data_IF_440650714286
#
_entry.id   IF_440650714286
#
_cell.length_a   1.000
_cell.length_b   1.000
_cell.length_c   1.000
_cell.angle_alpha   90.00
_cell.angle_beta   90.00
_cell.angle_gamma   90.00
#
_symmetry.space_group_name_H-M   'P 1'
#
loop_
_entity.id
_entity.type
_entity.pdbx_description
1 polymer ?
#
# COMPACT_ATOMS: atom_id res chain seq x y z
N UNK A 1 -28.81 18.97 5.34
CA UNK A 1 -29.66 17.68 5.15
C UNK A 1 -29.98 17.58 6.98
N UNK A 2 -31.11 17.35 7.18
CA UNK A 2 -31.73 17.18 8.57
C UNK A 2 -31.03 15.93 9.05
N UNK A 3 -30.97 16.16 10.69
CA UNK A 3 -30.66 15.14 11.74
C UNK A 3 -31.00 13.18 11.45
N UNK A 4 -32.43 13.69 10.63
CA UNK A 4 -33.40 12.40 10.93
C UNK A 4 -32.95 11.63 9.70
N UNK A 5 -32.80 12.73 8.54
CA UNK A 5 -32.20 11.42 7.08
C UNK A 5 -30.85 10.80 7.36
N UNK A 6 -30.05 10.99 8.72
CA UNK A 6 -28.58 10.18 8.26
C UNK A 6 -29.03 9.37 9.61
N UNK A 7 -29.94 9.19 10.59
CA UNK A 7 -30.30 8.19 11.72
C UNK A 7 -30.87 7.38 10.31
N UNK A 8 -31.42 7.40 9.25
CA UNK A 8 -32.34 6.52 9.10
C UNK A 8 -31.65 5.99 7.75
N UNK A 9 -30.44 6.70 7.08
CA UNK A 9 -29.58 5.90 6.42
C UNK A 9 -28.44 5.04 6.97
N UNK A 10 -28.13 5.46 7.90
CA UNK A 10 -27.24 4.70 9.18
C UNK A 10 -28.46 3.35 9.33
N UNK A 11 -29.46 2.93 9.72
CA UNK A 11 -30.10 1.94 10.63
C UNK A 11 -29.86 1.20 9.03
N UNK A 12 -30.45 1.44 7.57
CA UNK A 12 -30.70 0.89 6.25
C UNK A 12 -29.03 0.26 5.88
N UNK A 13 -27.84 0.99 6.18
CA UNK A 13 -26.59 0.63 5.64
C UNK A 13 -26.36 -0.86 6.66
N UNK A 14 -26.64 -0.56 8.14
CA UNK A 14 -26.08 -1.33 9.10
C UNK A 14 -27.05 -2.89 8.85
N UNK A 15 -28.29 -2.35 8.38
CA UNK A 15 -29.39 -3.53 7.65
C UNK A 15 -29.02 -4.35 6.68
N UNK A 16 -28.42 -3.96 5.94
CA UNK A 16 -27.46 -4.32 4.61
C UNK A 16 -26.32 -4.66 4.85
N UNK A 17 -25.37 -4.55 5.92
CA UNK A 17 -24.04 -5.03 6.21
C UNK A 17 -24.36 -6.27 7.10
N UNK A 18 -25.53 -6.32 7.62
CA UNK A 18 -25.29 -7.44 8.55
C UNK A 18 -25.56 -8.93 8.02
N UNK A 19 -26.45 -8.87 6.57
CA UNK A 19 -26.38 -10.63 6.39
C UNK A 19 -25.04 -10.86 5.40
N UNK A 20 -24.23 -10.43 4.93
CA UNK A 20 -22.82 -10.80 4.59
C UNK A 20 -21.89 -10.58 6.03
N UNK A 21 -22.07 -9.79 7.07
CA UNK A 21 -21.36 -9.93 7.95
C UNK A 21 -21.56 -11.53 9.00
N UNK A 22 -23.03 -11.48 8.95
CA UNK A 22 -23.85 -13.08 9.43
C UNK A 22 -23.20 -14.29 8.68
N UNK A 23 -22.89 -14.13 7.29
CA UNK A 23 -22.69 -15.58 6.19
C UNK A 23 -21.10 -15.32 6.40
N UNK A 24 -20.07 -14.32 7.09
CA UNK A 24 -18.95 -14.01 6.56
C UNK A 24 -18.26 -13.72 5.42
N UNK A 25 -18.89 -12.91 4.64
CA UNK A 25 -19.24 -12.54 3.55
C UNK A 25 -18.05 -11.64 3.19
N UNK A 26 -17.18 -11.69 2.97
CA UNK A 26 -16.49 -10.07 3.43
C UNK A 26 -16.53 -9.83 1.25
N UNK A 27 -16.58 -10.10 0.54
CA UNK A 27 -16.85 -9.53 -0.77
C UNK A 27 -18.31 -8.70 -0.92
N UNK A 28 -19.25 -9.36 -0.17
CA UNK A 28 -20.65 -8.82 -0.23
C UNK A 28 -20.53 -7.89 0.79
N UNK A 29 -19.89 -7.73 1.88
CA UNK A 29 -20.08 -6.44 2.73
C UNK A 29 -18.76 -5.85 2.65
N UNK A 30 -18.05 -5.34 1.85
CA UNK A 30 -17.49 -4.65 1.07
C UNK A 30 -18.19 -3.63 0.01
N UNK A 31 -18.75 -4.65 -0.53
CA UNK A 31 -19.25 -4.46 -1.84
C UNK A 31 -20.81 -3.63 -1.20
N UNK A 32 -21.40 -3.90 -0.17
CA UNK A 32 -22.71 -2.88 0.02
C UNK A 32 -21.52 -1.64 0.95
N UNK A 33 -20.32 -1.76 1.63
CA UNK A 33 -20.10 -0.07 1.91
C UNK A 33 -19.66 0.53 0.41
N UNK A 34 -18.93 0.26 -0.51
CA UNK A 34 -18.81 0.84 -2.23
C UNK A 34 -20.18 1.23 -2.56
N UNK A 35 -21.31 0.30 -2.31
CA UNK A 35 -22.54 1.08 -2.66
C UNK A 35 -22.84 2.45 -2.29
N UNK A 36 -22.70 2.43 -0.99
CA UNK A 36 -22.79 3.57 -0.09
C UNK A 36 -21.84 4.81 -0.28
N UNK A 37 -21.31 4.40 -0.90
CA UNK A 37 -19.88 5.44 -1.45
C UNK A 37 -18.80 5.43 -0.10
N UNK A 38 -18.50 4.16 0.14
CA UNK A 38 -17.56 4.25 1.69
C UNK A 38 -16.17 4.25 0.84
N UNK A 39 -15.15 4.88 0.70
CA UNK A 39 -13.89 4.88 0.55
C UNK A 39 -13.35 4.08 0.85
N UNK A 40 -12.90 3.93 1.82
CA UNK A 40 -12.24 2.43 2.44
C UNK A 40 -13.16 1.47 2.28
N UNK A 41 -14.54 1.05 2.10
CA UNK A 41 -15.23 0.24 1.49
C UNK A 41 -14.70 -0.47 0.02
N UNK A 42 -14.58 0.60 -0.52
CA UNK A 42 -13.75 0.14 -2.43
C UNK A 42 -12.36 0.01 -1.81
N UNK A 43 -11.13 0.50 -1.41
CA UNK A 43 -9.86 0.12 -0.82
C UNK A 43 -9.93 -1.30 -0.22
N UNK A 44 -10.86 -2.08 0.50
CA UNK A 44 -10.88 -3.26 0.89
C UNK A 44 -11.61 -4.16 0.29
N UNK A 45 -12.48 -3.72 -0.78
CA UNK A 45 -12.80 -4.83 -1.57
C UNK A 45 -11.85 -4.78 -2.50
N UNK A 46 -11.34 -4.49 -3.13
CA UNK A 46 -9.72 -4.55 -3.98
C UNK A 46 -9.01 -5.77 -3.19
N UNK A 47 -8.67 -5.61 -1.65
CA UNK A 47 -7.97 -6.22 -1.42
C UNK A 47 -8.70 -7.75 -1.04
N UNK A 48 -9.94 -7.69 -0.99
CA UNK A 48 -10.82 -9.03 -0.56
C UNK A 48 -10.55 -9.91 -1.89
N UNK A 49 -10.83 -9.44 -3.28
CA UNK A 49 -11.07 -9.78 -4.42
C UNK A 49 -9.64 -10.10 -4.91
N UNK A 50 -8.35 -9.44 -4.31
CA UNK A 50 -7.63 -9.70 -4.97
C UNK A 50 -7.32 -9.28 -6.09
N UNK A 51 -7.75 -8.40 -6.60
CA UNK A 51 -8.15 -7.65 -8.06
C UNK A 51 -7.46 -6.58 -8.68
N UNK A 52 -7.68 -5.72 -7.65
CA UNK A 52 -6.78 -4.50 -7.61
C UNK A 52 -5.16 -4.48 -7.10
N UNK A 53 -4.16 -4.12 -7.87
CA UNK A 53 -2.86 -4.08 -7.25
C UNK A 53 -2.59 -3.32 -6.21
N UNK A 54 -3.03 -2.32 -5.66
CA UNK A 54 -2.95 -2.03 -4.15
C UNK A 54 -3.59 -2.89 -3.21
N UNK A 55 -4.68 -3.92 -3.79
CA UNK A 55 -4.90 -4.84 -3.01
C UNK A 55 -4.19 -5.96 -2.71
N UNK A 56 -4.00 -6.40 -4.01
CA UNK A 56 -2.21 -7.29 -4.02
C UNK A 56 -1.16 -6.98 -2.71
N UNK A 57 -0.87 -5.62 -3.26
CA UNK A 57 0.25 -5.36 -2.40
C UNK A 57 0.31 -5.03 -0.70
N UNK A 58 -0.91 -4.88 -0.42
CA UNK A 58 -1.53 -5.24 0.88
C UNK A 58 -2.13 -6.33 1.28
N UNK A 59 -1.82 -7.58 0.36
CA UNK A 59 -1.87 -9.02 0.93
C UNK A 59 -0.51 -9.17 0.97
N UNK A 60 0.04 -8.69 0.43
CA UNK A 60 1.95 -9.42 -0.07
C UNK A 60 2.59 -8.75 1.17
N UNK A 61 2.24 -7.19 1.66
CA UNK A 61 3.14 -6.92 2.38
C UNK A 61 2.67 -7.23 3.81
N UNK A 62 1.41 -7.44 4.25
CA UNK A 62 1.10 -8.35 5.54
C UNK A 62 1.34 -9.66 5.55
N UNK A 63 1.48 -10.42 4.61
CA UNK A 63 3.04 -11.51 4.44
C UNK A 63 4.07 -11.70 4.67
N UNK A 64 4.90 -10.54 4.27
CA UNK A 64 6.13 -9.72 4.06
C UNK A 64 6.45 -9.29 5.35
N UNK A 65 5.89 -8.44 6.53
CA UNK A 65 5.91 -8.54 7.54
C UNK A 65 5.45 -9.26 8.41
N UNK A 66 5.08 -10.51 8.20
CA UNK A 66 4.72 -11.04 9.38
C UNK A 66 6.20 -12.31 9.38
N UNK A 67 7.07 -12.44 7.38
CA UNK A 67 7.62 -13.22 7.82
C UNK A 67 9.31 -12.28 8.44
N UNK A 68 9.25 -11.07 8.32
CA UNK A 68 10.33 -10.12 8.51
C UNK A 68 10.48 -9.87 9.97
N UNK A 69 9.37 -9.68 10.61
CA UNK A 69 9.55 -9.29 11.89
C UNK A 69 9.23 -10.82 13.22
N UNK A 70 8.33 -11.39 12.81
CA UNK A 70 7.95 -12.86 13.19
C UNK A 70 8.84 -13.82 12.72
N UNK A 71 9.18 -13.57 11.77
CA UNK A 71 9.56 -15.09 10.96
C UNK A 71 9.25 -15.91 10.63
N UNK A 72 7.47 -16.04 10.42
CA UNK A 72 6.29 -16.67 10.34
C UNK A 72 5.88 -16.25 8.94
N UNK A 73 6.09 -17.69 8.26
CA UNK A 73 4.89 -17.50 6.55
C UNK A 73 4.03 -17.54 7.24
N UNK A 74 2.85 -16.53 6.43
CA UNK A 74 1.56 -16.29 6.36
C UNK A 74 0.84 -16.96 5.73
N UNK A 75 0.37 -18.30 5.80
CA UNK A 75 -0.82 -18.94 5.01
C UNK A 75 -1.66 -18.15 4.39
N UNK A 76 -2.56 -19.00 3.33
CA UNK A 76 -3.36 -18.10 2.84
C UNK A 76 -4.95 -18.27 3.40
N UNK A 77 -4.87 -19.45 4.14
CA UNK A 77 -5.91 -19.73 4.95
C UNK A 77 -6.05 -18.72 6.23
N UNK A 78 -4.76 -18.91 7.09
CA UNK A 78 -4.66 -17.68 7.96
C UNK A 78 -4.68 -16.74 7.51
N UNK A 79 -4.24 -15.97 6.02
CA UNK A 79 -4.82 -14.93 5.67
C UNK A 79 -6.37 -14.30 5.74
N UNK A 80 -7.19 -15.62 5.08
CA UNK A 80 -8.68 -15.54 5.23
C UNK A 80 -8.96 -15.68 6.17
N UNK A 81 -8.77 -16.43 7.27
CA UNK A 81 -9.45 -16.05 8.75
C UNK A 81 -8.69 -14.83 9.32
N UNK A 82 -7.87 -13.77 9.28
CA UNK A 82 -7.66 -12.56 9.13
C UNK A 82 -8.57 -11.58 8.83
N UNK A 83 -8.63 -11.88 7.41
CA UNK A 83 -9.50 -10.92 6.80
C UNK A 83 -10.59 -10.81 7.07
N UNK A 84 -10.97 -12.14 7.68
CA UNK A 84 -12.24 -12.33 7.99
C UNK A 84 -12.67 -11.08 9.07
N UNK A 85 -11.96 -12.17 10.16
CA UNK A 85 -11.85 -11.03 11.51
C UNK A 85 -11.76 -9.26 11.38
N UNK A 86 -11.03 -9.20 10.40
CA UNK A 86 -10.65 -7.87 10.11
C UNK A 86 -12.39 -6.59 9.69
N UNK A 87 -13.29 -7.88 8.70
CA UNK A 87 -14.41 -7.87 7.89
C UNK A 87 -15.20 -7.32 9.71
N UNK A 88 -15.49 -8.22 10.72
CA UNK A 88 -16.48 -8.27 11.75
C UNK A 88 -15.84 -7.80 12.71
N UNK A 89 -14.60 -6.85 12.94
CA UNK A 89 -14.23 -5.55 13.81
C UNK A 89 -14.46 -4.64 13.02
N UNK A 90 -14.48 -4.48 11.61
CA UNK A 90 -15.03 -2.93 11.07
C UNK A 90 -16.56 -3.12 11.22
N UNK A 91 -17.39 -3.99 11.18
CA UNK A 91 -19.01 -3.61 11.35
C UNK A 91 -18.69 -3.44 12.85
N UNK A 92 -18.60 -4.23 13.99
CA UNK A 92 -18.44 -4.36 15.30
C UNK A 92 -18.83 -2.52 15.65
N UNK A 93 -17.20 -1.64 14.96
CA UNK A 93 -17.01 -0.08 15.11
C UNK A 93 -18.12 0.45 14.45
N UNK A 94 -18.71 0.05 13.03
CA UNK A 94 -19.92 0.59 12.36
C UNK A 94 -21.24 0.42 13.32
N UNK A 95 -22.01 -0.49 13.17
CA UNK A 95 -22.59 -0.93 14.61
C UNK A 95 -22.97 0.18 15.30
N UNK A 96 -22.09 0.37 16.16
CA UNK A 96 -21.85 1.15 17.45
C UNK A 96 -21.68 2.58 17.27
N UNK A 97 -21.92 3.12 15.99
CA UNK A 97 -21.91 4.57 15.71
C UNK A 97 -23.34 5.45 15.74
N UNK A 98 -23.07 6.28 16.74
CA UNK A 98 -24.69 6.74 17.33
C UNK A 98 -25.19 7.91 16.22
N UNK A 99 -26.31 8.36 15.79
CA UNK A 99 -26.49 9.41 15.30
C UNK A 99 -26.08 10.62 15.86
N UNK A 100 -25.86 12.13 15.32
CA UNK A 100 -25.81 12.12 13.99
C UNK A 100 -24.79 11.72 12.88
N UNK A 101 -23.62 10.78 13.74
CA UNK A 101 -22.44 10.77 12.98
C UNK A 101 -22.20 9.69 11.80
N UNK A 102 -21.62 9.86 10.65
CA UNK A 102 -22.08 8.70 9.76
C UNK A 102 -20.75 7.63 9.45
N UNK A 103 -21.46 6.57 9.63
CA UNK A 103 -21.45 5.14 9.37
C UNK A 103 -20.82 5.16 8.25
N UNK A 104 -20.51 5.66 7.65
CA UNK A 104 -19.28 5.35 6.34
C UNK A 104 -18.47 6.60 6.57
N UNK A 105 -17.12 6.30 5.83
CA UNK A 105 -16.10 7.52 6.66
C UNK A 105 -15.92 7.16 7.98
N UNK A 106 -15.14 5.83 7.86
CA UNK A 106 -14.61 5.68 9.60
C UNK A 106 -13.23 6.51 9.55
N UNK A 107 -13.08 6.88 10.88
CA UNK A 107 -11.84 7.57 11.06
C UNK A 107 -10.82 7.14 10.80
N UNK A 108 -9.95 7.40 10.51
CA UNK A 108 -8.58 6.46 10.26
C UNK A 108 -8.05 5.93 11.60
N UNK A 109 -7.80 6.58 13.08
CA UNK A 109 -7.36 5.60 13.64
C UNK A 109 -8.13 4.46 14.22
N UNK A 110 -9.89 4.83 14.09
CA UNK A 110 -10.78 3.82 14.59
C UNK A 110 -10.29 2.31 13.68
N UNK A 111 -9.81 2.62 12.27
CA UNK A 111 -9.65 1.53 11.42
C UNK A 111 -8.30 0.97 11.79
N UNK A 112 -6.93 2.26 11.69
CA UNK A 112 -5.55 1.51 12.65
C UNK A 112 -6.04 0.40 14.04
N UNK A 113 -7.03 1.26 14.77
CA UNK A 113 -7.20 0.89 15.90
C UNK A 113 -7.32 -1.01 15.82
N UNK A 114 -8.95 -1.18 15.13
CA UNK A 114 -8.94 -2.37 15.06
C UNK A 114 -8.52 -3.63 14.30
N UNK A 115 -7.32 -3.14 12.91
CA UNK A 115 -6.46 -4.01 12.26
C UNK A 115 -5.04 -4.19 13.39
N UNK A 116 -4.30 -2.99 13.93
CA UNK A 116 -3.65 -3.96 14.88
C UNK A 116 -4.39 -4.83 15.94
N UNK A 117 -5.46 -4.80 16.38
CA UNK A 117 -5.78 -5.72 17.41
C UNK A 117 -6.04 -6.92 16.91
N UNK A 118 -6.69 -7.01 15.89
CA UNK A 118 -6.98 -7.98 15.09
C UNK A 118 -5.74 -9.14 14.69
N UNK A 119 -4.61 -8.20 14.21
CA UNK A 119 -3.01 -8.68 13.64
C UNK A 119 -2.73 -8.99 14.90
N UNK A 120 -2.55 -8.49 16.03
CA UNK A 120 -1.77 -8.87 17.26
C UNK A 120 -2.74 -9.83 18.34
N UNK A 121 -3.83 -10.28 17.85
CA UNK A 121 -4.61 -12.00 17.76
C UNK A 121 -4.19 -12.85 17.17
N UNK A 122 -3.50 -12.98 15.88
CA UNK A 122 -3.08 -13.30 14.90
C UNK A 122 -1.46 -13.12 14.90
N UNK A 123 -1.22 -12.83 16.14
CA UNK A 123 0.52 -12.95 16.46
C UNK A 123 1.43 -12.37 14.87
N UNK A 124 0.89 -11.47 14.69
CA UNK A 124 1.02 -10.45 13.04
C UNK A 124 1.65 -9.21 13.96
N UNK A 125 2.43 -8.41 13.92
CA UNK A 125 2.65 -6.95 14.04
C UNK A 125 1.78 -6.24 13.30
N UNK A 126 1.69 -5.35 14.16
CA UNK A 126 0.63 -4.37 13.96
C UNK A 126 1.42 -2.88 12.78
N UNK A 127 2.28 -3.17 12.31
CA UNK A 127 3.33 -2.69 11.11
C UNK A 127 3.00 -3.59 9.99
N UNK A 128 2.15 -4.69 10.37
CA UNK A 128 1.11 -5.47 8.55
C UNK A 128 0.41 -4.64 8.06
N UNK A 129 -0.17 -3.69 8.78
CA UNK A 129 -0.88 -2.38 8.16
C UNK A 129 -0.42 -1.40 6.96
N UNK A 130 -0.93 -1.89 6.33
CA UNK A 130 0.29 -0.60 4.70
C UNK A 130 0.28 0.81 5.21
N UNK A 131 -0.73 0.76 5.88
CA UNK A 131 -1.17 2.74 6.11
C UNK A 131 -0.61 3.49 7.76
N UNK A 132 -0.22 1.97 8.13
CA UNK A 132 0.33 1.89 9.63
C UNK A 132 1.36 2.98 9.81
N UNK A 133 2.35 2.84 8.75
CA UNK A 133 3.88 3.43 9.26
C UNK A 133 4.03 4.60 8.77
N UNK A 134 3.23 5.64 7.92
CA UNK A 134 3.13 6.60 6.85
C UNK A 134 2.04 7.25 8.22
N UNK A 135 0.88 6.74 8.43
CA UNK A 135 0.19 7.68 9.16
C UNK A 135 0.86 7.76 10.39
N UNK A 136 1.37 6.99 11.02
CA UNK A 136 2.22 7.10 12.92
C UNK A 136 3.14 8.14 12.49
N UNK A 137 4.14 8.06 11.03
CA UNK A 137 5.06 9.31 10.98
C UNK A 137 4.81 11.08 11.12
N UNK A 138 3.52 11.03 10.39
CA UNK A 138 3.26 12.28 10.10
C UNK A 138 2.26 12.45 10.93
N UNK A 139 1.84 11.76 11.90
CA UNK A 139 1.12 12.06 13.65
C UNK A 139 -0.01 12.23 13.18
N UNK A 140 -1.02 12.63 14.33
CA UNK A 140 -2.47 12.57 14.61
C UNK A 140 -2.63 14.40 14.31
N UNK A 141 -1.48 14.97 13.92
CA UNK A 141 -1.94 16.81 13.39
C UNK A 141 -2.24 16.58 11.73
N UNK A 142 -1.58 15.64 11.53
CA UNK A 142 -1.77 15.52 9.67
C UNK A 142 -1.89 14.23 9.50
N UNK A 143 -2.79 12.98 9.91
CA UNK A 143 -3.17 11.20 9.86
C UNK A 143 -4.34 11.39 8.78
N UNK A 144 -5.12 12.52 9.28
CA UNK A 144 -6.45 12.95 8.60
C UNK A 144 -6.26 13.22 7.14
N UNK A 145 -5.40 14.15 7.22
CA UNK A 145 -5.42 14.17 5.09
C UNK A 145 -4.68 13.38 4.61
N UNK A 146 -3.50 12.61 5.30
CA UNK A 146 -2.82 11.80 4.84
C UNK A 146 -4.20 10.66 4.57
N UNK A 147 -4.60 9.99 5.01
CA UNK A 147 -5.94 9.44 4.86
C UNK A 147 -6.61 9.55 4.12
N UNK A 148 -7.15 10.60 3.81
CA UNK A 148 -7.86 11.33 3.10
C UNK A 148 -7.34 11.59 1.69
N UNK A 149 -5.94 11.80 1.38
CA UNK A 149 -5.36 11.61 0.40
C UNK A 149 -4.87 9.76 -0.20
N UNK A 150 -4.82 9.26 0.83
CA UNK A 150 -4.40 7.69 0.85
C UNK A 150 -5.84 7.01 0.10
N UNK A 151 -6.93 7.16 0.60
CA UNK A 151 -8.59 7.23 -0.28
C UNK A 151 -8.66 7.55 -1.46
N UNK A 152 -8.38 8.97 -1.84
CA UNK A 152 -8.32 9.31 -2.99
C UNK A 152 -7.74 8.81 -4.25
N UNK A 153 -6.20 8.86 -4.04
CA UNK A 153 -4.82 8.79 -4.72
C UNK A 153 -4.23 7.91 -4.30
N UNK A 154 -4.65 6.52 -4.26
CA UNK A 154 -3.89 5.49 -3.62
C UNK A 154 -3.19 5.14 -2.46
N UNK A 155 -3.46 4.06 -1.81
CA UNK A 155 -3.05 4.24 -0.44
C UNK A 155 -1.30 3.75 -0.62
N UNK A 156 -0.47 2.97 -1.75
CA UNK A 156 0.34 2.73 -2.16
C UNK A 156 1.27 4.01 -2.31
N UNK A 157 0.92 4.57 -2.99
CA UNK A 157 1.83 6.00 -3.68
C UNK A 157 1.97 6.95 -2.70
N UNK A 158 0.66 6.91 -1.78
CA UNK A 158 0.57 8.17 -0.79
C UNK A 158 1.70 7.97 0.89
N UNK A 159 1.63 6.36 0.65
CA UNK A 159 2.58 5.98 1.95
C UNK A 159 3.97 5.73 1.36
N UNK A 160 4.24 5.49 0.08
CA UNK A 160 5.79 5.38 -0.13
C UNK A 160 5.88 6.81 -0.30
N UNK A 161 5.48 8.07 -0.84
CA UNK A 161 6.07 9.81 -0.54
C UNK A 161 6.35 10.24 0.82
N UNK A 162 5.27 9.74 1.99
CA UNK A 162 5.79 9.64 3.36
C UNK A 162 6.78 9.09 3.82
N UNK A 163 7.02 7.83 3.42
CA UNK A 163 8.11 6.86 3.62
C UNK A 163 9.39 7.41 3.38
N UNK A 164 9.13 7.66 1.94
CA UNK A 164 10.74 8.43 1.40
C UNK A 164 11.36 9.85 1.83
N UNK A 165 9.95 10.70 1.93
CA UNK A 165 10.46 12.27 2.97
C UNK A 165 10.88 12.02 3.84
N UNK A 166 10.87 10.42 4.68
CA UNK A 166 11.59 10.48 5.87
C UNK A 166 12.83 9.80 5.96
N UNK A 167 13.22 9.35 5.04
CA UNK A 167 14.73 9.07 4.71
C UNK A 167 15.49 9.18 3.53
N UNK A 168 14.84 10.55 3.53
CA UNK A 168 15.78 11.17 2.35
C UNK A 168 17.10 11.41 3.28
N UNK A 169 16.62 12.28 4.73
CA UNK A 169 18.02 12.96 5.04
C UNK A 169 19.05 11.77 5.25
N UNK A 170 18.68 10.59 5.74
CA UNK A 170 19.73 9.39 6.03
C UNK A 170 20.25 9.38 4.82
N UNK A 171 19.58 9.29 3.66
CA UNK A 171 19.89 8.79 2.10
C UNK A 171 21.05 10.09 1.39
N UNK A 172 20.79 11.37 2.07
CA UNK A 172 21.53 12.52 1.20
C UNK A 172 22.50 11.76 2.61
N UNK A 173 22.88 11.56 3.62
CA UNK A 173 24.07 11.49 4.45
C UNK A 173 24.59 10.04 3.67
N UNK A 174 24.39 9.09 3.30
CA UNK A 174 24.80 8.10 3.01
C UNK A 174 25.43 8.60 1.69
N UNK A 175 24.80 9.36 0.67
CA UNK A 175 25.16 9.75 -0.64
C UNK A 175 26.78 10.59 -0.58
N UNK A 176 26.85 11.56 0.78
CA UNK A 176 27.36 12.38 0.86
C UNK A 176 28.83 11.69 1.36
N UNK A 177 28.45 10.53 2.66
CA UNK A 177 29.85 9.61 3.38
C UNK A 177 30.33 8.68 1.73
N UNK A 178 29.70 8.59 0.88
CA UNK A 178 29.85 7.60 -0.45
C UNK A 178 30.13 8.35 -1.71
N UNK A 179 30.90 9.55 -1.60
CA UNK A 179 31.28 10.28 -2.82
C UNK A 179 31.34 9.84 -4.29
N UNK A 180 31.67 8.34 -4.25
CA UNK A 180 32.19 7.56 -5.46
C UNK A 180 30.32 6.98 -6.00
N UNK A 181 29.43 6.98 -5.75
CA UNK A 181 27.73 6.68 -5.68
C UNK A 181 27.32 7.74 -6.70
N UNK A 182 27.72 8.16 -8.24
CA UNK A 182 27.60 8.87 -8.88
C UNK A 182 26.09 9.95 -9.26
N UNK A 183 24.85 9.01 -8.39
CA UNK A 183 23.82 9.38 -8.33
C UNK A 183 22.95 9.09 -7.39
N UNK A 184 21.83 9.30 -7.05
CA UNK A 184 20.70 9.42 -6.06
C UNK A 184 20.19 7.81 -6.29
N UNK A 185 19.92 7.14 -5.72
CA UNK A 185 19.08 6.13 -6.55
C UNK A 185 17.53 6.75 -6.53
N UNK A 186 17.36 7.81 -6.32
CA UNK A 186 16.09 9.07 -5.98
C UNK A 186 15.96 9.63 -6.69
N UNK A 187 17.37 10.00 -7.76
CA UNK A 187 16.89 11.27 -8.68
C UNK A 187 17.01 10.81 -9.88
N UNK A 188 17.19 9.14 -10.27
CA UNK A 188 16.07 8.53 -11.37
C UNK A 188 14.93 7.79 -11.55
N UNK A 189 14.00 8.19 -10.28
CA UNK A 189 12.75 8.03 -9.97
C UNK A 189 11.69 9.07 -11.40
N UNK A 190 11.37 8.16 -12.58
CA UNK A 190 10.40 8.66 -13.33
C UNK A 190 9.31 9.46 -12.62
N UNK A 191 9.53 10.65 -12.94
CA UNK A 191 8.72 11.39 -12.64
C UNK A 191 7.39 11.03 -13.38
N UNK A 192 6.25 10.91 -12.12
CA UNK A 192 4.54 10.47 -12.33
C UNK A 192 4.21 11.75 -13.78
N UNK A 193 3.91 10.94 -14.83
CA UNK A 193 3.63 11.72 -16.47
C UNK A 193 2.33 12.02 -15.46
N UNK A 194 2.20 13.34 -15.54
CA UNK A 194 0.60 13.96 -15.16
C UNK A 194 -0.80 13.43 -15.71
N UNK A 195 -0.64 12.88 -16.91
CA UNK A 195 -1.83 11.71 -17.69
C UNK A 195 -1.70 10.12 -17.40
N UNK A 196 -0.63 9.78 -16.73
CA UNK A 196 -1.05 7.81 -16.35
C UNK A 196 -2.02 7.69 -15.28
N UNK A 197 -2.61 6.99 -15.05
CA UNK A 197 -3.63 6.81 -13.96
C UNK A 197 -2.98 6.06 -12.43
N UNK A 198 -3.02 6.39 -11.74
CA UNK A 198 -2.10 6.07 -10.50
C UNK A 198 -1.40 4.56 -10.21
N UNK A 199 -2.31 3.69 -11.16
CA UNK A 199 -1.76 2.18 -11.10
C UNK A 199 -0.81 1.84 -12.61
N UNK A 200 -1.17 2.78 -13.25
CA UNK A 200 -0.14 2.26 -14.28
C UNK A 200 1.19 3.42 -13.92
N UNK A 201 1.43 4.22 -12.94
CA UNK A 201 2.95 5.24 -12.73
C UNK A 201 3.28 4.38 -11.72
N UNK A 202 2.11 3.62 -11.02
CA UNK A 202 2.83 3.00 -9.54
C UNK A 202 3.18 1.64 -10.16
N UNK A 203 2.53 0.92 -11.27
CA UNK A 203 3.44 -0.14 -11.56
C UNK A 203 4.72 -0.15 -12.54
N UNK A 204 4.27 1.24 -12.71
CA UNK A 204 6.31 1.59 -14.18
C UNK A 204 7.50 1.93 -12.83
N UNK A 205 6.84 2.43 -11.58
CA UNK A 205 7.71 2.64 -10.47
C UNK A 205 8.35 1.35 -9.79
N UNK A 206 7.06 0.84 -9.59
CA UNK A 206 7.25 -0.34 -9.16
C UNK A 206 8.05 -1.87 -10.03
N UNK A 207 8.01 -1.53 -11.18
CA UNK A 207 8.62 -2.49 -11.82
C UNK A 207 10.20 -1.92 -12.14
N UNK A 208 10.37 -0.71 -12.54
CA UNK A 208 11.98 -0.33 -12.45
C UNK A 208 12.33 -0.70 -11.04
N UNK A 209 11.88 -0.28 -9.96
CA UNK A 209 12.44 -0.94 -8.74
C UNK A 209 12.24 -2.12 -9.19
N UNK A 210 11.75 -3.10 -9.34
CA UNK A 210 11.69 -4.36 -9.33
C UNK A 210 12.91 -5.11 -10.55
N UNK A 211 12.91 -4.43 -11.59
CA UNK A 211 14.08 -4.33 -12.05
C UNK A 211 15.97 -4.29 -12.05
N UNK A 212 15.86 -3.35 -10.79
CA UNK A 212 16.71 -2.56 -10.41
C UNK A 212 17.31 -3.61 -8.73
N UNK A 213 16.10 -4.33 -8.56
CA UNK A 213 15.93 -4.96 -6.67
C UNK A 213 17.79 -4.91 -6.52
N UNK A 214 18.65 -5.44 -7.15
CA UNK A 214 19.45 -6.17 -6.43
C UNK A 214 20.46 -5.18 -6.10
N UNK A 215 20.49 -3.48 -7.41
CA UNK A 215 20.58 -2.35 -6.36
C UNK A 215 20.66 -2.03 -6.01
N UNK A 216 18.77 -1.42 -5.84
CA UNK A 216 18.46 -0.84 -4.66
C UNK A 216 18.53 -1.81 -3.68
N UNK A 217 18.74 -3.10 -3.08
CA UNK A 217 18.90 -4.04 -2.21
C UNK A 217 19.86 -3.78 -1.03
N UNK A 218 21.63 -4.12 -2.08
CA UNK A 218 22.78 -3.09 -1.27
C UNK A 218 22.54 -1.92 -1.08
N UNK A 219 22.09 -0.79 -1.85
CA UNK A 219 21.70 0.07 -0.99
C UNK A 219 21.18 0.09 -0.08
N UNK A 220 19.51 -0.29 -0.55
CA UNK A 220 18.21 -0.62 1.51
C UNK A 220 19.57 -1.13 2.53
N UNK A 221 20.10 -2.37 2.17
CA UNK A 221 21.17 -2.70 3.22
C UNK A 221 22.21 -1.72 3.98
N UNK A 222 22.58 -0.73 3.11
CA UNK A 222 23.33 0.17 3.77
C UNK A 222 22.60 1.38 4.55
N UNK A 223 22.00 1.91 3.92
CA UNK A 223 20.52 2.93 4.41
C UNK A 223 20.16 2.68 5.75
N UNK A 224 19.78 0.96 5.70
CA UNK A 224 19.78 0.58 7.31
C UNK A 224 20.71 0.63 8.40
N UNK A 225 21.59 0.68 7.97
CA UNK A 225 22.86 1.08 9.30
C UNK A 225 22.97 2.41 9.42
N UNK A 226 22.39 3.40 8.78
CA UNK A 226 22.06 4.72 9.38
C UNK A 226 20.76 5.38 9.81
N UNK A 227 19.93 4.33 9.69
CA UNK A 227 18.56 4.63 10.43
C UNK A 227 18.72 4.07 12.02
N UNK A 228 18.93 5.91 12.60
CA UNK A 228 19.22 5.90 14.48
C UNK A 228 18.00 5.92 14.69
N UNK A 229 17.11 6.56 14.19
CA UNK A 229 15.47 7.06 14.91
C UNK A 229 14.62 5.81 15.17
N UNK A 230 13.62 5.79 15.57
CA UNK A 230 12.42 4.66 15.69
C UNK A 230 11.63 5.13 14.21
N UNK A 231 11.43 6.57 14.01
CA UNK A 231 10.91 6.65 12.54
C UNK A 231 11.90 6.33 11.28
N UNK A 232 12.72 6.79 11.23
CA UNK A 232 13.96 6.37 10.51
C UNK A 232 13.86 4.67 10.19
N UNK A 233 13.77 3.58 11.15
CA UNK A 233 13.90 2.51 10.96
C UNK A 233 12.54 1.99 10.55
N UNK A 234 11.49 2.43 10.91
CA UNK A 234 10.14 1.86 10.76
C UNK A 234 9.59 2.26 9.50
N UNK A 235 10.15 3.86 8.85
CA UNK A 235 10.72 4.09 7.42
C UNK A 235 11.12 3.23 6.71
N UNK A 236 12.62 2.86 6.79
CA UNK A 236 12.70 1.59 6.48
C UNK A 236 12.77 0.36 6.21
N UNK A 237 11.66 -0.29 7.59
CA UNK A 237 11.47 -1.14 7.00
C UNK A 237 9.84 -1.50 6.12
N UNK A 238 9.02 -0.61 6.71
CA UNK A 238 8.03 -0.54 5.50
C UNK A 238 8.68 -0.54 3.97
N UNK A 239 9.40 0.12 3.87
CA UNK A 239 10.09 0.30 2.19
C UNK A 239 11.09 -0.59 2.34
N UNK A 240 11.40 -1.44 3.05
CA UNK A 240 11.92 -2.65 2.41
C UNK A 240 10.84 -4.12 2.64
N UNK A 241 10.18 -3.99 3.34
CA UNK A 241 8.72 -4.93 2.94
C UNK A 241 8.36 -4.61 1.58
N UNK A 242 7.80 -3.41 1.29
CA UNK A 242 7.03 -2.88 0.13
C UNK A 242 7.83 -3.69 -0.80
N UNK A 243 9.17 -3.34 -0.85
CA UNK A 243 9.73 -3.63 -2.01
C UNK A 243 10.20 -4.99 -2.67
N UNK A 244 11.00 -5.83 -1.35
CA UNK A 244 11.04 -6.47 -1.44
C UNK A 244 10.43 -8.12 -1.33
N UNK A 245 9.09 -8.08 -0.61
CA UNK A 245 8.17 -8.86 -0.07
C UNK A 245 6.70 -8.44 -0.57
N UNK A 246 6.12 -6.69 -1.00
CA UNK A 246 4.84 -6.56 -1.24
C UNK A 246 4.96 -6.39 -2.83
N UNK A 247 5.38 -5.83 -3.38
CA UNK A 247 5.48 -4.84 -4.74
C UNK A 247 5.83 -5.94 -5.80
N UNK A 248 6.89 -7.18 -6.01
CA UNK A 248 7.20 -7.64 -6.67
C UNK A 248 6.36 -8.71 -7.15
N UNK A 249 5.51 -9.53 -6.17
CA UNK A 249 4.64 -10.95 -6.44
C UNK A 249 2.91 -10.07 -7.05
N UNK A 250 2.86 -8.67 -6.35
CA UNK A 250 1.70 -8.01 -6.97
C UNK A 250 1.96 -7.62 -8.26
N UNK A 251 3.16 -6.90 -8.97
CA UNK A 251 3.71 -6.52 -10.19
C UNK A 251 3.66 -7.77 -11.14
N UNK A 252 4.08 -9.03 -10.55
CA UNK A 252 3.58 -9.92 -11.44
C UNK A 252 2.14 -11.35 -11.72
N UNK A 253 1.83 -10.99 -10.52
CA UNK A 253 0.38 -11.37 -10.66
C UNK A 253 -0.32 -9.75 -11.37
N UNK A 254 -0.40 -8.86 -11.12
CA UNK A 254 -1.39 -7.69 -11.96
C UNK A 254 -0.55 -8.31 -13.69
N UNK A 255 1.09 -7.90 -13.82
CA UNK A 255 1.01 -8.17 -15.25
C UNK A 255 0.36 -9.64 -16.40
N UNK A 256 0.81 -10.74 -14.89
CA UNK A 256 -0.07 -11.79 -15.91
C UNK A 256 -1.21 -11.82 -16.21
N UNK A 257 -2.36 -11.19 -15.12
CA UNK A 257 -3.56 -10.93 -15.66
C UNK A 257 -3.71 -10.03 -16.43
N UNK A 258 -3.30 -8.76 -17.05
CA UNK A 258 -2.80 -7.68 -17.77
C UNK A 258 -2.86 -8.65 -19.11
N UNK A 259 -1.75 -9.98 -19.14
CA UNK A 259 -1.50 -10.55 -20.77
C UNK A 259 -2.52 -11.40 -20.64
N UNK A 260 -3.15 -12.07 -19.59
CA UNK A 260 -3.69 -13.34 -20.40
C UNK A 260 -5.54 -12.57 -20.76
N UNK A 261 -5.79 -11.41 -20.20
CA UNK A 261 -6.75 -10.60 -20.77
C UNK A 261 -7.14 -9.81 -22.16
N UNK A 262 -5.81 -9.00 -22.08
CA UNK A 262 -5.47 -8.31 -23.21
C UNK A 262 -3.85 -8.21 -23.92
N UNK A 263 -3.50 -9.23 -24.41
CA UNK A 263 -2.04 -9.86 -24.83
C UNK A 263 -1.61 -8.89 -25.75
N UNK A 264 -2.28 -7.94 -26.47
CA UNK A 264 -2.33 -6.95 -27.72
C UNK A 264 -1.68 -5.97 -26.80
N UNK A 265 -2.48 -5.28 -26.17
CA UNK A 265 -2.43 -4.01 -25.03
C UNK A 265 -1.27 -3.96 -24.51
N UNK A 266 -1.15 -5.63 -23.82
CA UNK A 266 0.54 -5.55 -22.81
C UNK A 266 1.23 -5.94 -23.70
N UNK A 267 1.56 -6.42 -24.74
CA UNK A 267 2.74 -6.19 -25.68
C UNK A 267 3.06 -4.96 -25.94
N UNK A 268 2.46 -3.49 -26.66
CA UNK A 268 2.54 -2.87 -26.29
C UNK A 268 3.08 -1.99 -25.21
N UNK A 269 2.34 -2.14 -23.91
CA UNK A 269 3.06 -1.57 -22.92
C UNK A 269 4.44 -2.56 -22.13
N UNK A 270 4.52 -3.69 -22.63
CA UNK A 270 5.95 -4.26 -22.46
C UNK A 270 6.81 -3.84 -23.18
N UNK A 271 6.57 -3.32 -24.23
CA UNK A 271 7.59 -3.13 -25.39
C UNK A 271 7.80 -1.94 -25.42
N UNK A 272 7.07 -0.79 -24.87
CA UNK A 272 7.05 0.58 -24.42
C UNK A 272 8.23 0.25 -22.69
N UNK A 273 7.38 -0.68 -22.05
CA UNK A 273 8.78 -0.72 -21.08
C UNK A 273 10.16 -1.09 -21.00
N UNK A 274 10.57 -2.21 -22.14
CA UNK A 274 11.60 -2.45 -22.18
C UNK A 274 12.61 -1.07 -23.30
N UNK A 275 11.53 -0.43 -24.21
CA UNK A 275 12.12 0.68 -25.02
C UNK A 275 12.82 1.82 -24.17
N UNK A 276 11.76 1.83 -22.71
CA UNK A 276 12.33 3.27 -21.70
C UNK A 276 13.22 2.14 -20.91
N UNK A 277 13.34 1.24 -20.42
CA UNK A 277 14.40 0.56 -19.93
C UNK A 277 15.84 0.35 -20.97
N UNK A 278 15.54 0.48 -22.36
CA UNK A 278 16.68 0.54 -22.85
C UNK A 278 17.44 2.05 -23.50
N UNK A 279 16.30 3.31 -23.26
CA UNK A 279 16.63 4.37 -23.38
C UNK A 279 17.42 4.94 -22.17
N UNK A 280 17.11 4.59 -20.87
CA UNK A 280 17.86 4.98 -20.31
C UNK A 280 19.02 3.91 -19.57
N UNK A 281 19.46 2.03 -20.17
CA UNK A 281 20.54 2.16 -20.26
C UNK A 281 21.36 2.83 -21.41
N UNK A 282 20.87 3.25 -22.22
CA UNK A 282 21.64 4.23 -23.61
C UNK A 282 22.33 5.25 -22.79
N UNK A 283 21.37 6.50 -22.41
CA UNK A 283 22.04 7.27 -21.42
C UNK A 283 22.56 7.00 -20.37
N UNK A 284 22.73 5.85 -20.08
CA UNK A 284 24.01 6.13 -18.79
C UNK A 284 25.38 4.75 -19.24
N UNK A 285 24.88 4.14 -20.57
CA UNK A 285 26.57 3.98 -21.30
C UNK A 285 27.20 5.61 -21.93
N UNK A 286 26.66 6.18 -22.51
CA UNK A 286 27.05 7.67 -22.90
C UNK A 286 27.54 8.15 -22.18
N UNK A 287 27.58 8.30 -20.60
CA UNK A 287 28.40 8.73 -19.97
C UNK A 287 30.04 8.53 -19.19
N UNK A 288 29.88 6.87 -19.46
CA UNK A 288 31.61 6.29 -19.55
C UNK A 288 32.27 6.21 -20.69
N UNK A 289 32.02 6.75 -21.46
CA UNK A 289 32.97 6.61 -23.25
C UNK A 289 33.44 8.48 -22.61
N UNK A 290 33.27 9.81 -21.89
CA UNK A 290 33.77 10.65 -21.77
C UNK A 290 34.72 11.13 -20.49
N UNK A 291 35.21 10.42 -19.81
CA UNK A 291 35.74 10.34 -18.76
C UNK A 291 36.85 9.35 -19.01
#
# INVERSE_FOLDING_TARGET
>A
MSLDHNADRNTKIIAELKTPHDNRDRPGYYTVLKRHADPYGNLALGVVNANAFAGLVAIYFIKGASLYYNKKTLSDSSWLDISINLMLADFEFRAKIIPPNRITYLYWTTIRDYHQRTFEIAGIPRLGWTAYIPLEIVGPSKGADLWNTMLKHGIVLSSFHTVVDVLKPVYDQFARINAQLSKPPLEGMPSIPNNLTEDAALVLILTDIATHISGYKDDLLKIKGLCSTRETKHAYDWLWIMIVHATIPASTISVGKTISTNWRGTKHTILHLFHLVDACWKSSTTISALS
#
